data_IF_831951867502
#
_entry.id   IF_831951867502
#
_cell.length_a   1.000
_cell.length_b   1.000
_cell.length_c   1.000
_cell.angle_alpha   90.00
_cell.angle_beta   90.00
_cell.angle_gamma   90.00
#
_symmetry.space_group_name_H-M   'P 1'
#
loop_
_entity.id
_entity.type
_entity.pdbx_description
1 polymer ?
#
# COMPACT_ATOMS: atom_id res chain seq x y z
N UNK A 1 -3.65 0.69 7.96
CA UNK A 1 -2.69 0.16 8.52
C UNK A 1 -2.43 1.26 9.80
N UNK A 2 -2.57 0.76 11.07
CA UNK A 2 -2.10 1.53 12.60
C UNK A 2 -0.75 1.57 12.36
N UNK A 3 -0.67 3.25 13.29
CA UNK A 3 0.67 3.98 13.38
C UNK A 3 1.58 3.09 14.11
N UNK A 4 0.83 1.65 14.50
CA UNK A 4 0.96 0.87 15.83
C UNK A 4 2.15 -0.36 14.58
N UNK A 5 1.80 -0.45 13.93
CA UNK A 5 2.43 -1.42 12.77
C UNK A 5 3.58 -0.84 12.30
N UNK A 6 3.64 0.42 11.86
CA UNK A 6 5.14 1.28 11.71
C UNK A 6 6.28 1.47 12.56
N UNK A 7 5.99 1.46 13.81
CA UNK A 7 6.88 1.54 14.57
C UNK A 7 7.65 0.67 15.88
N UNK A 8 7.64 -0.46 15.40
CA UNK A 8 8.57 -1.62 15.23
C UNK A 8 9.63 -2.43 14.59
N UNK A 9 11.06 -1.11 14.81
CA UNK A 9 12.05 -1.50 13.91
C UNK A 9 12.46 -3.14 13.75
N UNK A 10 12.32 -4.32 12.69
CA UNK A 10 12.70 -5.28 13.18
C UNK A 10 13.74 -5.71 13.77
N UNK A 11 14.19 -6.54 14.73
CA UNK A 11 15.69 -6.63 15.31
C UNK A 11 16.31 -7.91 14.59
N UNK A 12 15.52 -8.67 14.04
CA UNK A 12 16.35 -9.58 13.01
C UNK A 12 16.46 -9.84 11.39
N UNK A 13 16.87 -10.51 11.14
CA UNK A 13 16.64 -10.92 9.45
C UNK A 13 15.45 -11.54 8.90
N UNK A 14 15.34 -12.56 10.09
CA UNK A 14 13.65 -13.15 9.92
C UNK A 14 12.36 -12.23 10.15
N UNK A 15 12.62 -11.04 11.21
CA UNK A 15 12.00 -10.32 11.37
C UNK A 15 11.58 -9.60 10.34
N UNK A 16 12.55 -9.43 9.70
CA UNK A 16 12.87 -8.32 8.72
C UNK A 16 12.48 -8.69 6.99
N UNK A 17 12.02 -10.32 7.15
CA UNK A 17 11.98 -10.57 6.03
C UNK A 17 10.29 -10.85 6.29
N UNK A 18 9.47 -11.36 7.40
CA UNK A 18 8.39 -11.50 7.40
C UNK A 18 7.25 -9.83 7.58
N UNK A 19 8.01 -8.95 8.35
CA UNK A 19 7.48 -7.54 8.02
C UNK A 19 7.89 -7.01 6.02
N UNK A 20 8.50 -7.37 5.50
CA UNK A 20 8.68 -7.00 4.00
C UNK A 20 7.08 -7.69 3.61
N UNK A 21 7.70 -8.88 3.34
CA UNK A 21 6.79 -9.73 3.25
C UNK A 21 5.20 -9.25 3.06
N UNK A 22 4.56 -8.78 4.38
CA UNK A 22 3.42 -8.39 4.33
C UNK A 22 3.14 -7.83 3.81
N UNK A 23 4.14 -6.62 4.00
CA UNK A 23 3.77 -5.04 3.33
C UNK A 23 3.58 -5.18 2.14
N UNK A 24 4.21 -6.23 1.44
CA UNK A 24 4.67 -6.26 -0.27
C UNK A 24 2.95 -6.90 -0.40
N UNK A 25 2.59 -7.96 0.69
CA UNK A 25 0.95 -8.17 -0.13
C UNK A 25 -0.09 -7.25 0.28
N UNK A 26 0.03 -6.29 0.91
CA UNK A 26 -0.96 -4.95 1.45
C UNK A 26 -0.32 -3.95 -0.14
N UNK A 27 0.28 -4.00 -0.90
CA UNK A 27 0.65 -3.55 -1.85
C UNK A 27 0.43 -4.09 -3.20
N UNK A 28 0.13 -5.16 -3.39
CA UNK A 28 -0.15 -6.00 -4.43
C UNK A 28 -1.78 -5.85 -4.84
N UNK A 29 -1.99 -6.57 -5.85
CA UNK A 29 -3.30 -6.56 -6.72
C UNK A 29 -4.10 -6.60 -5.75
N UNK A 30 -3.56 -7.95 -4.83
CA UNK A 30 -4.84 -9.14 -3.46
C UNK A 30 -4.74 -7.37 -2.76
N UNK A 31 -3.79 -6.67 -2.28
CA UNK A 31 -3.95 -5.80 -1.51
C UNK A 31 -4.87 -4.43 -1.89
N UNK A 32 -4.84 -3.95 -3.07
CA UNK A 32 -5.58 -3.23 -3.92
C UNK A 32 -7.08 -3.85 -4.21
N UNK A 33 -7.39 -5.19 -4.22
CA UNK A 33 -9.21 -5.63 -3.84
C UNK A 33 -9.55 -5.24 -2.31
N UNK A 34 -8.47 -5.85 -1.51
CA UNK A 34 -8.95 -6.15 0.14
C UNK A 34 -9.26 -4.28 0.30
N UNK A 35 -8.25 -3.30 -0.56
CA UNK A 35 -8.83 -1.36 0.22
C UNK A 35 -10.05 -0.88 -0.73
N UNK A 36 -9.99 -1.89 -1.78
CA UNK A 36 -11.46 -1.77 -2.07
C UNK A 36 -13.27 -2.41 -1.88
N UNK A 37 -12.71 -3.44 -1.19
CA UNK A 37 -14.03 -3.76 -0.72
C UNK A 37 -14.00 -2.86 1.07
N UNK A 38 -13.00 -2.61 1.75
CA UNK A 38 -12.95 -1.50 2.88
C UNK A 38 -13.58 -0.65 2.34
N UNK A 39 -13.13 0.25 1.18
CA UNK A 39 -14.10 1.44 1.03
C UNK A 39 -15.21 1.42 0.35
N UNK A 40 -15.83 0.19 -0.04
CA UNK A 40 -17.45 0.13 0.29
C UNK A 40 -17.60 -0.73 1.89
N UNK A 41 -17.15 -1.00 2.12
CA UNK A 41 -17.57 -0.85 3.80
C UNK A 41 -17.71 -0.04 4.78
N UNK A 42 -17.06 0.89 4.71
CA UNK A 42 -16.92 2.49 5.17
C UNK A 42 -17.46 3.39 4.85
N UNK A 43 -18.05 3.48 3.70
CA UNK A 43 -18.72 4.16 2.43
C UNK A 43 -18.18 5.36 2.90
N UNK A 44 -17.20 5.54 2.64
CA UNK A 44 -16.42 7.11 2.28
C UNK A 44 -16.20 7.38 0.96
N UNK A 45 -16.11 8.77 0.33
CA UNK A 45 -16.36 9.42 -0.63
C UNK A 45 -15.15 9.05 -1.26
N UNK A 46 -15.23 8.35 -2.82
CA UNK A 46 -14.39 7.91 -3.85
C UNK A 46 -12.76 8.89 -3.61
N UNK A 47 -13.43 10.39 -3.94
CA UNK A 47 -11.97 11.22 -3.51
C UNK A 47 -11.07 11.21 -1.77
N UNK A 48 -12.23 11.07 -0.89
CA UNK A 48 -11.21 9.87 0.29
C UNK A 48 -10.41 8.81 0.14
N UNK A 49 -10.61 7.96 -0.73
CA UNK A 49 -10.13 6.40 -1.11
C UNK A 49 -9.36 6.81 -1.97
N UNK A 50 -9.53 7.53 -2.70
CA UNK A 50 -8.17 8.01 -4.10
C UNK A 50 -7.14 8.46 -3.02
N UNK A 51 -7.45 9.03 -2.28
CA UNK A 51 -6.79 10.07 -1.43
C UNK A 51 -5.91 9.23 -0.46
N UNK A 52 -6.60 8.31 -0.02
CA UNK A 52 -5.63 6.93 1.21
C UNK A 52 -5.05 6.58 0.39
N UNK A 53 -5.18 5.65 -0.74
CA UNK A 53 -4.46 5.52 -2.16
C UNK A 53 -3.30 5.66 -2.10
N UNK A 54 -3.39 6.92 -2.37
CA UNK A 54 -2.03 7.86 -2.69
C UNK A 54 -1.25 8.04 -1.63
N UNK A 55 -1.68 8.39 -0.42
CA UNK A 55 -0.72 8.29 1.08
C UNK A 55 -0.24 7.26 0.92
N UNK A 56 -1.03 5.68 1.08
CA UNK A 56 -0.43 5.00 1.46
C UNK A 56 0.61 4.24 0.37
N UNK A 57 1.14 4.59 -0.64
CA UNK A 57 1.87 4.92 -1.80
C UNK A 57 3.11 5.55 -1.23
N UNK A 58 2.70 6.60 -0.79
CA UNK A 58 4.13 7.40 -0.34
C UNK A 58 4.82 6.85 1.03
N UNK A 59 3.84 6.48 1.87
CA UNK A 59 4.35 5.69 2.99
C UNK A 59 4.89 4.32 2.92
N UNK A 60 4.65 3.36 1.81
CA UNK A 60 5.38 2.13 1.35
C UNK A 60 6.51 2.41 0.47
N UNK A 61 7.07 3.56 0.00
CA UNK A 61 8.26 3.51 -0.29
C UNK A 61 9.40 3.74 0.75
N UNK A 62 9.15 3.87 1.68
CA UNK A 62 10.22 4.27 2.82
C UNK A 62 9.82 2.96 4.19
N UNK A 63 9.05 2.24 3.59
CA UNK A 63 8.77 1.17 5.16
C UNK A 63 9.27 -0.11 4.49
N UNK A 64 10.08 -0.54 3.21
CA UNK A 64 10.67 -1.93 3.38
C UNK A 64 12.29 -1.61 3.85
N UNK A 65 13.00 -2.65 4.26
CA UNK A 65 14.25 -2.86 4.96
C UNK A 65 15.22 -3.50 3.48
N UNK A 66 14.50 -4.42 3.02
CA UNK A 66 15.84 -5.39 2.48
C UNK A 66 15.62 -4.57 0.88
N UNK A 67 16.54 -4.42 -0.11
CA UNK A 67 16.90 -4.22 -1.40
C UNK A 67 16.02 -4.72 -2.23
N UNK A 68 15.68 -6.19 -1.83
CA UNK A 68 14.56 -6.96 -2.90
C UNK A 68 13.72 -6.69 -2.83
N UNK A 69 12.60 -6.50 -1.50
CA UNK A 69 11.22 -6.02 -1.37
C UNK A 69 11.05 -4.69 -2.06
N UNK A 70 12.32 -3.83 -1.48
CA UNK A 70 12.30 -1.90 -2.43
C UNK A 70 11.46 -2.03 -3.49
N UNK A 71 12.59 -3.13 -4.24
CA UNK A 71 12.19 -3.11 -6.06
C UNK A 71 11.13 -3.64 -6.19
N UNK A 72 9.99 -4.54 -5.16
CA UNK A 72 9.09 -5.03 -5.85
C UNK A 72 7.92 -3.97 -5.73
N UNK A 73 8.04 -3.54 -4.48
CA UNK A 73 6.97 -2.79 -3.77
C UNK A 73 6.97 -1.30 -4.57
N UNK A 74 8.07 -0.85 -5.56
CA UNK A 74 7.83 0.09 -6.66
C UNK A 74 7.11 -0.85 -7.72
N UNK A 75 6.76 -1.30 -8.39
CA UNK A 75 5.77 -2.36 -9.00
C UNK A 75 4.67 -2.62 -8.56
N UNK A 76 4.56 -2.53 -6.88
CA UNK A 76 3.10 -2.38 -6.56
C UNK A 76 2.61 -1.09 -6.37
N UNK A 77 3.83 -0.18 -6.17
CA UNK A 77 2.96 1.60 -5.95
C UNK A 77 2.72 2.13 -7.33
N UNK A 78 3.39 1.69 -8.46
CA UNK A 78 2.88 1.81 -9.88
C UNK A 78 1.62 1.61 -10.09
N UNK A 79 1.29 0.54 -9.40
CA UNK A 79 -0.37 -0.23 -9.68
C UNK A 79 -0.82 0.47 -9.63
N UNK A 80 -0.90 1.39 -7.65
CA UNK A 80 -1.91 1.50 -6.84
C UNK A 80 -1.69 3.48 -7.59
N UNK A 81 -0.98 3.57 -7.94
CA UNK A 81 -0.94 5.22 -8.77
C UNK A 81 -1.53 5.39 -9.78
N UNK A 82 -1.51 4.45 -11.11
CA UNK A 82 -2.04 4.29 -12.33
C UNK A 82 -3.35 3.39 -12.07
N UNK A 83 -3.94 3.25 -11.42
CA UNK A 83 -5.25 2.55 -10.70
C UNK A 83 -5.76 3.92 -10.45
N UNK A 84 -5.68 4.90 -9.47
CA UNK A 84 -5.93 6.23 -9.04
C UNK A 84 -5.90 7.13 -10.14
N UNK A 85 -5.42 7.40 -10.97
CA UNK A 85 -4.69 8.32 -12.15
C UNK A 85 -5.75 7.71 -12.97
N UNK A 86 -6.12 6.33 -13.66
CA UNK A 86 -7.28 5.81 -14.58
C UNK A 86 -8.30 6.45 -13.91
N UNK A 87 -8.47 6.49 -12.39
CA UNK A 87 -10.38 6.45 -12.04
C UNK A 87 -10.41 8.24 -11.87
N UNK A 88 -9.36 8.91 -12.27
CA UNK A 88 -9.59 9.91 -11.64
C UNK A 88 -10.16 11.08 -13.11
N UNK A 89 -9.30 10.32 -14.43
CA UNK A 89 -9.32 10.36 -15.59
C UNK A 89 -10.82 10.14 -16.22
N UNK A 90 -11.38 8.89 -15.67
CA UNK A 90 -12.36 8.52 -15.91
C UNK A 90 -13.61 9.41 -15.69
N UNK A 91 -13.47 9.77 -14.16
CA UNK A 91 -14.71 10.66 -14.00
C UNK A 91 -14.41 12.70 -14.16
N UNK A 92 -13.54 12.71 -14.97
CA UNK A 92 -13.71 14.33 -15.53
C UNK A 92 -14.46 14.04 -17.20
#
# INVERSE_FOLDING_TARGET
IEESGLKGKPKSIESILVHDVNLLDEISSIGLIKESVLFNQKKISLKQFLNELKTKSILFNQAFFSVKAKKEAEKGISLFVSFVESLENNLK
#
